data_IF_054854716390
#
_entry.id   IF_054854716390
#
_cell.length_a   1.000
_cell.length_b   1.000
_cell.length_c   1.000
_cell.angle_alpha   90.00
_cell.angle_beta   90.00
_cell.angle_gamma   90.00
#
_symmetry.space_group_name_H-M   'P 1'
#
loop_
_entity.id
_entity.type
_entity.pdbx_description
1 polymer ?
2 non-polymer ?
3 non-polymer ?
4 non-polymer ?
5 non-polymer ?
6 non-polymer ?
7 water ?
#
# COMPACT_ATOMS: atom_id res chain seq x y z
N UNK A 1 7.55 7.78 -3.01
CA UNK A 1 6.97 8.91 -2.28
C UNK A 1 7.63 10.20 -2.75
N UNK A 2 6.81 11.14 -3.21
CA UNK A 2 7.30 12.48 -3.59
C UNK A 2 7.14 13.41 -2.39
N UNK A 3 8.18 14.22 -2.13
CA UNK A 3 8.11 15.19 -1.05
C UNK A 3 8.17 14.62 0.36
N UNK A 4 8.68 13.40 0.52
CA UNK A 4 8.80 12.79 1.82
C UNK A 4 10.22 12.85 2.39
N UNK A 5 10.43 12.07 3.45
CA UNK A 5 11.75 11.99 4.10
C UNK A 5 12.04 10.55 4.47
N UNK A 6 13.32 10.29 4.76
CA UNK A 6 13.74 8.97 5.24
C UNK A 6 12.96 8.58 6.48
N UNK A 7 12.43 7.36 6.49
CA UNK A 7 11.87 6.78 7.70
C UNK A 7 12.98 6.38 8.66
N UNK A 8 12.63 6.31 9.94
CA UNK A 8 13.51 5.68 10.92
C UNK A 8 13.44 4.17 10.79
N UNK A 9 14.56 3.51 11.07
CA UNK A 9 14.57 2.05 11.07
C UNK A 9 13.52 1.54 12.06
N UNK A 10 12.65 0.66 11.60
CA UNK A 10 11.60 0.12 12.46
C UNK A 10 10.39 1.01 12.68
N UNK A 11 10.32 2.16 12.01
CA UNK A 11 9.22 3.11 12.26
C UNK A 11 7.90 2.60 11.69
N UNK A 12 7.93 1.79 10.65
CA UNK A 12 6.72 1.30 9.98
C UNK A 12 6.85 -0.20 9.83
N UNK A 13 6.77 -0.94 10.95
CA UNK A 13 7.10 -2.38 10.92
C UNK A 13 6.07 -3.25 10.21
N UNK A 14 4.98 -2.67 9.72
CA UNK A 14 3.99 -3.36 8.88
C UNK A 14 4.25 -3.20 7.38
N UNK A 15 5.18 -2.32 6.98
CA UNK A 15 5.47 -2.10 5.57
C UNK A 15 6.26 -3.28 5.00
N UNK A 16 5.82 -3.79 3.87
CA UNK A 16 6.41 -4.96 3.22
C UNK A 16 6.80 -4.57 1.80
N UNK A 17 7.90 -5.17 1.31
CA UNK A 17 8.36 -5.00 -0.07
C UNK A 17 8.18 -6.31 -0.83
N UNK A 18 7.52 -6.26 -1.99
CA UNK A 18 7.23 -7.42 -2.82
C UNK A 18 8.11 -7.39 -4.06
N UNK A 19 8.99 -8.39 -4.18
CA UNK A 19 9.90 -8.55 -5.31
C UNK A 19 9.42 -9.69 -6.18
N UNK A 20 9.43 -9.46 -7.50
CA UNK A 20 9.16 -10.49 -8.49
C UNK A 20 10.48 -11.09 -8.98
N UNK A 21 10.49 -12.41 -9.18
CA UNK A 21 11.69 -13.13 -9.59
C UNK A 21 12.44 -12.40 -10.68
N UNK A 22 13.69 -12.04 -10.40
CA UNK A 22 14.56 -11.42 -11.37
C UNK A 22 14.30 -9.96 -11.65
N UNK A 23 13.37 -9.32 -10.95
CA UNK A 23 12.98 -7.96 -11.24
C UNK A 23 13.14 -6.98 -10.09
N UNK A 24 13.44 -7.45 -8.88
CA UNK A 24 13.51 -6.55 -7.75
C UNK A 24 12.13 -6.09 -7.29
N UNK A 25 12.14 -5.02 -6.49
CA UNK A 25 10.92 -4.50 -5.89
C UNK A 25 9.93 -4.03 -6.95
N UNK A 26 8.71 -4.56 -6.89
CA UNK A 26 7.61 -4.11 -7.75
C UNK A 26 6.55 -3.35 -6.95
N UNK A 27 6.11 -3.89 -5.82
CA UNK A 27 4.98 -3.32 -5.11
C UNK A 27 5.21 -3.41 -3.62
N UNK A 28 4.49 -2.54 -2.88
CA UNK A 28 4.40 -2.64 -1.44
C UNK A 28 3.22 -3.51 -0.98
N UNK A 29 3.20 -3.76 0.32
CA UNK A 29 2.12 -4.49 0.98
C UNK A 29 2.14 -4.12 2.46
N UNK A 30 1.13 -4.60 3.21
CA UNK A 30 1.06 -4.39 4.65
C UNK A 30 0.82 -5.71 5.37
N UNK A 31 1.53 -5.92 6.47
CA UNK A 31 1.31 -7.08 7.33
C UNK A 31 0.06 -6.87 8.20
N UNK A 32 -0.90 -7.78 8.14
CA UNK A 32 -2.11 -7.68 8.97
C UNK A 32 -2.27 -8.81 9.96
N UNK A 33 -1.52 -9.88 9.83
CA UNK A 33 -1.56 -11.02 10.76
C UNK A 33 -0.30 -11.85 10.53
N UNK A 34 -0.08 -12.92 11.29
CA UNK A 34 1.13 -13.72 11.06
C UNK A 34 1.23 -14.29 9.65
N UNK A 35 0.09 -14.52 8.99
CA UNK A 35 0.07 -15.26 7.73
C UNK A 35 -0.39 -14.43 6.53
N UNK A 36 -0.78 -13.17 6.73
CA UNK A 36 -1.54 -12.48 5.69
C UNK A 36 -1.04 -11.06 5.47
N UNK A 37 -1.03 -10.65 4.19
CA UNK A 37 -0.73 -9.28 3.77
C UNK A 37 -1.88 -8.72 2.96
N UNK A 38 -2.01 -7.40 2.97
CA UNK A 38 -2.90 -6.64 2.08
C UNK A 38 -2.04 -5.90 1.04
N UNK A 39 -2.50 -5.89 -0.20
CA UNK A 39 -1.78 -5.22 -1.27
C UNK A 39 -2.80 -4.75 -2.31
N UNK A 40 -2.32 -4.41 -3.51
CA UNK A 40 -3.16 -3.92 -4.60
C UNK A 40 -3.31 -5.02 -5.65
N UNK A 41 -4.54 -5.21 -6.14
CA UNK A 41 -4.76 -6.26 -7.12
C UNK A 41 -4.02 -6.00 -8.42
N UNK A 42 -3.82 -4.73 -8.80
CA UNK A 42 -3.22 -4.47 -10.10
C UNK A 42 -1.76 -4.90 -10.17
N UNK A 43 -1.11 -5.18 -9.05
CA UNK A 43 0.26 -5.67 -9.08
C UNK A 43 0.36 -7.13 -9.52
N UNK A 44 -0.75 -7.88 -9.54
CA UNK A 44 -0.71 -9.33 -9.70
C UNK A 44 -1.49 -9.77 -10.94
N UNK A 45 -1.31 -9.03 -12.03
CA UNK A 45 -1.97 -9.29 -13.31
C UNK A 45 -0.93 -9.82 -14.30
N UNK A 46 -1.21 -10.96 -14.92
CA UNK A 46 -0.29 -11.51 -15.93
C UNK A 46 -0.11 -10.55 -17.10
N UNK A 47 1.11 -10.51 -17.66
CA UNK A 47 1.30 -9.95 -18.99
C UNK A 47 2.06 -10.96 -19.84
N UNK A 48 2.23 -10.63 -21.13
CA UNK A 48 2.82 -11.58 -22.07
C UNK A 48 4.24 -11.97 -21.70
N UNK A 49 4.90 -11.20 -20.83
CA UNK A 49 6.25 -11.52 -20.45
C UNK A 49 6.44 -12.18 -19.11
N UNK A 50 5.44 -12.15 -18.23
CA UNK A 50 5.65 -12.58 -16.86
C UNK A 50 4.30 -12.84 -16.18
N UNK A 51 4.22 -13.95 -15.43
CA UNK A 51 2.97 -14.37 -14.80
C UNK A 51 2.90 -13.79 -13.39
N UNK A 52 2.57 -12.49 -13.31
CA UNK A 52 2.50 -11.82 -12.02
C UNK A 52 1.39 -12.34 -11.12
N UNK A 53 0.42 -13.09 -11.67
CA UNK A 53 -0.65 -13.63 -10.84
C UNK A 53 -0.25 -14.91 -10.12
N UNK A 54 0.96 -15.40 -10.35
CA UNK A 54 1.39 -16.69 -9.83
C UNK A 54 2.14 -16.48 -8.52
N UNK A 55 1.65 -17.01 -7.40
CA UNK A 55 2.31 -16.70 -6.11
C UNK A 55 3.74 -17.18 -6.02
N UNK A 56 4.13 -18.21 -6.78
CA UNK A 56 5.50 -18.70 -6.72
C UNK A 56 6.51 -17.74 -7.38
N UNK A 57 6.05 -16.74 -8.11
CA UNK A 57 6.95 -15.77 -8.71
C UNK A 57 7.37 -14.65 -7.77
N UNK A 58 6.99 -14.69 -6.49
CA UNK A 58 7.18 -13.54 -5.62
C UNK A 58 7.98 -13.89 -4.38
N UNK A 59 8.59 -12.85 -3.79
CA UNK A 59 9.25 -12.91 -2.49
C UNK A 59 8.84 -11.68 -1.70
N UNK A 60 8.45 -11.86 -0.44
CA UNK A 60 8.11 -10.75 0.44
C UNK A 60 9.22 -10.53 1.46
N UNK A 61 9.66 -9.29 1.59
CA UNK A 61 10.65 -8.90 2.60
C UNK A 61 9.95 -8.09 3.70
N UNK A 62 9.98 -8.61 4.91
CA UNK A 62 9.41 -7.96 6.08
C UNK A 62 10.53 -7.40 6.95
N UNK A 63 10.27 -6.25 7.58
CA UNK A 63 11.31 -5.61 8.38
C UNK A 63 12.43 -5.00 7.58
N UNK A 64 12.20 -4.74 6.29
CA UNK A 64 13.20 -4.15 5.41
C UNK A 64 13.27 -2.64 5.58
N UNK A 65 14.48 -2.09 5.52
CA UNK A 65 14.68 -0.65 5.59
C UNK A 65 15.33 -0.10 4.33
N UNK A 66 16.41 -0.73 3.88
CA UNK A 66 17.22 -0.31 2.75
C UNK A 66 17.18 -1.39 1.68
N UNK A 67 16.72 -1.04 0.48
CA UNK A 67 16.57 -2.06 -0.56
C UNK A 67 17.89 -2.72 -0.93
N UNK A 68 19.02 -2.07 -0.66
CA UNK A 68 20.33 -2.66 -0.94
C UNK A 68 20.84 -3.52 0.21
N UNK A 69 20.07 -3.68 1.30
CA UNK A 69 20.50 -4.43 2.48
C UNK A 69 19.37 -5.40 2.88
N UNK A 70 19.10 -6.37 2.00
CA UNK A 70 17.99 -7.29 2.18
C UNK A 70 18.32 -8.47 3.07
N UNK A 71 19.56 -8.58 3.55
CA UNK A 71 19.97 -9.62 4.49
C UNK A 71 20.30 -9.07 5.87
N UNK A 72 20.01 -7.79 6.12
CA UNK A 72 20.42 -7.17 7.37
C UNK A 72 19.70 -7.84 8.54
N UNK A 73 20.25 -7.71 9.75
CA UNK A 73 19.58 -8.25 10.93
C UNK A 73 18.12 -7.76 11.02
N UNK A 74 17.22 -8.68 11.35
CA UNK A 74 15.81 -8.37 11.50
C UNK A 74 14.96 -8.54 10.25
N UNK A 75 15.56 -8.49 9.07
CA UNK A 75 14.80 -8.67 7.83
C UNK A 75 14.36 -10.12 7.71
N UNK A 76 13.08 -10.34 7.40
CA UNK A 76 12.54 -11.68 7.22
C UNK A 76 12.13 -11.87 5.76
N UNK A 77 12.52 -13.00 5.17
CA UNK A 77 12.21 -13.32 3.79
C UNK A 77 11.15 -14.41 3.76
N UNK A 78 10.11 -14.22 2.94
CA UNK A 78 9.02 -15.18 2.89
C UNK A 78 8.56 -15.35 1.44
N UNK A 79 8.20 -16.58 1.09
CA UNK A 79 7.48 -16.85 -0.15
C UNK A 79 5.98 -16.69 0.07
N UNK A 80 5.24 -16.65 -1.04
CA UNK A 80 3.77 -16.63 -1.01
C UNK A 80 3.23 -17.99 -1.44
N UNK A 81 2.13 -18.41 -0.83
CA UNK A 81 1.45 -19.60 -1.30
C UNK A 81 0.13 -19.28 -1.99
N UNK A 82 -0.43 -18.08 -1.83
CA UNK A 82 -1.68 -17.76 -2.51
C UNK A 82 -1.82 -16.26 -2.69
N UNK A 83 -2.41 -15.85 -3.81
CA UNK A 83 -2.78 -14.46 -4.09
C UNK A 83 -4.28 -14.43 -4.36
N UNK A 84 -5.02 -13.65 -3.55
CA UNK A 84 -6.47 -13.49 -3.72
C UNK A 84 -6.74 -12.06 -4.14
N UNK A 85 -6.93 -11.83 -5.44
CA UNK A 85 -7.41 -10.54 -5.91
C UNK A 85 -8.91 -10.41 -5.68
N UNK A 86 -9.37 -9.21 -5.39
CA UNK A 86 -10.79 -9.03 -5.13
C UNK A 86 -11.60 -9.45 -6.35
N UNK A 87 -12.68 -10.24 -6.18
CA UNK A 87 -13.42 -10.71 -7.37
C UNK A 87 -14.08 -9.59 -8.17
N UNK A 88 -14.29 -8.41 -7.60
CA UNK A 88 -14.93 -7.32 -8.34
C UNK A 88 -13.90 -6.36 -8.95
N UNK A 89 -12.62 -6.70 -8.93
CA UNK A 89 -11.60 -5.86 -9.56
C UNK A 89 -11.96 -5.53 -11.00
N UNK A 90 -11.76 -4.25 -11.36
CA UNK A 90 -12.04 -3.71 -12.70
C UNK A 90 -10.72 -3.26 -13.30
N UNK A 91 -10.23 -3.98 -14.31
CA UNK A 91 -8.91 -3.65 -14.87
C UNK A 91 -8.94 -2.46 -15.81
N UNK A 92 -10.09 -1.83 -16.02
CA UNK A 92 -10.16 -0.61 -16.81
C UNK A 92 -10.18 0.64 -15.92
N UNK A 93 -11.02 0.64 -14.89
CA UNK A 93 -11.11 1.76 -13.96
C UNK A 93 -10.24 1.60 -12.72
N UNK A 94 -9.80 0.37 -12.45
CA UNK A 94 -9.08 -0.03 -11.25
C UNK A 94 -9.92 0.10 -9.98
N UNK A 95 -11.24 0.05 -10.15
CA UNK A 95 -12.16 -0.21 -9.05
C UNK A 95 -11.79 -1.50 -8.33
N UNK A 96 -12.06 -1.54 -7.02
CA UNK A 96 -11.81 -2.73 -6.19
C UNK A 96 -10.35 -3.20 -6.27
N UNK A 97 -9.42 -2.26 -6.19
CA UNK A 97 -7.99 -2.55 -6.39
C UNK A 97 -7.37 -2.98 -5.06
N UNK A 98 -7.60 -4.23 -4.69
CA UNK A 98 -7.13 -4.76 -3.41
C UNK A 98 -6.93 -6.27 -3.56
N UNK A 99 -5.91 -6.78 -2.88
CA UNK A 99 -5.56 -8.21 -2.91
C UNK A 99 -5.10 -8.64 -1.52
N UNK A 100 -5.24 -9.93 -1.24
CA UNK A 100 -4.75 -10.55 -0.01
C UNK A 100 -3.70 -11.56 -0.40
N UNK A 101 -2.56 -11.52 0.27
CA UNK A 101 -1.44 -12.40 -0.03
C UNK A 101 -1.14 -13.28 1.18
N UNK A 102 -1.13 -14.58 0.99
CA UNK A 102 -0.91 -15.55 2.06
C UNK A 102 0.57 -15.92 2.09
N UNK A 103 1.20 -15.69 3.23
CA UNK A 103 2.59 -16.07 3.40
C UNK A 103 2.73 -17.58 3.41
N UNK A 104 3.84 -18.05 2.84
CA UNK A 104 4.11 -19.49 2.81
C UNK A 104 4.44 -20.02 4.20
N UNK A 105 5.09 -19.22 5.04
CA UNK A 105 5.27 -19.51 6.46
C UNK A 105 5.03 -18.22 7.24
N UNK A 106 4.68 -18.33 8.52
CA UNK A 106 4.28 -17.13 9.28
C UNK A 106 5.44 -16.17 9.52
N UNK A 107 5.10 -14.89 9.59
CA UNK A 107 6.06 -13.91 10.04
C UNK A 107 6.30 -14.08 11.53
N UNK A 108 7.50 -13.70 11.96
CA UNK A 108 7.85 -13.70 13.38
C UNK A 108 7.80 -12.27 13.88
N UNK A 109 6.88 -11.99 14.82
CA UNK A 109 6.77 -10.63 15.34
C UNK A 109 8.03 -10.25 16.10
N UNK A 110 8.44 -8.99 15.94
CA UNK A 110 9.68 -8.50 16.51
C UNK A 110 9.60 -6.99 16.56
N UNK A 111 10.68 -6.35 17.01
CA UNK A 111 10.68 -4.90 17.00
C UNK A 111 10.63 -4.33 15.59
N UNK A 112 10.98 -5.14 14.58
CA UNK A 112 11.01 -4.69 13.19
C UNK A 112 9.82 -5.19 12.37
N UNK A 113 9.06 -6.15 12.87
CA UNK A 113 7.97 -6.78 12.11
C UNK A 113 6.75 -6.86 13.02
N UNK A 114 5.69 -6.12 12.67
CA UNK A 114 4.50 -6.00 13.51
C UNK A 114 3.31 -5.66 12.64
N UNK A 115 2.13 -6.22 12.89
CA UNK A 115 0.98 -5.94 12.02
C UNK A 115 0.40 -4.56 12.25
N UNK A 116 -0.19 -3.99 11.19
CA UNK A 116 -0.99 -2.77 11.33
C UNK A 116 -2.39 -3.15 11.84
N UNK A 117 -3.07 -2.19 12.45
CA UNK A 117 -4.45 -2.43 12.87
C UNK A 117 -5.41 -2.18 11.70
N UNK A 118 -6.47 -3.01 11.60
CA UNK A 118 -7.51 -2.83 10.59
C UNK A 118 -8.74 -2.14 11.15
N UNK A 119 -9.29 -1.18 10.42
CA UNK A 119 -10.48 -0.47 10.90
C UNK A 119 -11.76 -1.27 10.72
N UNK A 120 -12.69 -1.07 11.65
CA UNK A 120 -14.02 -1.65 11.56
C UNK A 120 -14.80 -1.08 10.37
N UNK A 121 -15.78 -1.86 9.89
CA UNK A 121 -16.49 -1.48 8.67
C UNK A 121 -17.18 -0.12 8.80
N UNK A 122 -17.58 0.28 10.01
CA UNK A 122 -18.30 1.53 10.18
C UNK A 122 -17.39 2.73 10.42
N UNK A 123 -16.07 2.56 10.43
CA UNK A 123 -15.21 3.70 10.72
C UNK A 123 -15.08 4.58 9.48
N UNK A 124 -15.13 5.90 9.69
CA UNK A 124 -14.96 6.88 8.63
C UNK A 124 -13.66 7.64 8.90
N UNK A 125 -12.77 7.67 7.91
CA UNK A 125 -11.59 8.52 7.98
C UNK A 125 -11.99 9.90 7.48
N UNK A 126 -12.02 10.92 8.33
CA UNK A 126 -12.71 12.17 7.98
C UNK A 126 -11.90 13.08 7.06
N UNK A 127 -12.62 13.92 6.32
CA UNK A 127 -11.95 14.91 5.49
C UNK A 127 -11.02 15.75 6.34
N UNK A 128 -9.83 16.01 5.80
CA UNK A 128 -8.85 16.83 6.47
C UNK A 128 -7.93 16.10 7.41
N UNK A 129 -8.16 14.82 7.68
CA UNK A 129 -7.33 14.13 8.66
C UNK A 129 -5.94 13.83 8.10
N UNK A 130 -4.94 13.99 8.95
CA UNK A 130 -3.56 13.67 8.59
C UNK A 130 -3.34 12.16 8.51
N UNK A 131 -2.64 11.75 7.45
CA UNK A 131 -2.40 10.36 7.10
C UNK A 131 -0.97 10.25 6.59
N UNK A 132 -0.33 9.12 6.84
CA UNK A 132 1.05 8.90 6.39
C UNK A 132 1.09 7.90 5.25
N UNK A 133 1.91 8.17 4.24
CA UNK A 133 2.13 7.22 3.17
C UNK A 133 3.61 6.86 3.18
N UNK A 134 3.91 5.59 2.91
CA UNK A 134 5.26 5.07 3.01
C UNK A 134 5.57 4.19 1.80
N UNK A 135 6.82 4.16 1.40
CA UNK A 135 7.20 3.21 0.37
C UNK A 135 8.57 3.52 -0.20
N UNK A 136 9.00 2.63 -1.10
CA UNK A 136 10.26 2.73 -1.83
C UNK A 136 10.08 3.21 -3.26
N UNK A 137 8.94 3.81 -3.59
CA UNK A 137 8.68 4.22 -4.95
C UNK A 137 9.46 5.47 -5.35
N UNK A 138 9.20 5.91 -6.58
CA UNK A 138 9.87 7.07 -7.16
C UNK A 138 9.72 8.32 -6.30
N UNK A 139 10.79 9.12 -6.24
CA UNK A 139 10.71 10.37 -5.49
C UNK A 139 10.31 11.54 -6.36
N UNK A 140 10.22 11.33 -7.67
CA UNK A 140 9.66 12.28 -8.62
C UNK A 140 8.93 11.47 -9.69
N UNK A 141 7.89 12.05 -10.28
CA UNK A 141 7.26 11.35 -11.40
C UNK A 141 8.28 11.18 -12.53
N UNK A 142 8.38 9.95 -13.04
CA UNK A 142 9.41 9.62 -14.00
C UNK A 142 10.82 9.58 -13.45
N UNK A 143 11.00 9.63 -12.13
CA UNK A 143 12.32 9.68 -11.50
C UNK A 143 12.84 8.32 -11.10
N UNK A 144 13.50 8.25 -9.95
CA UNK A 144 14.13 7.02 -9.49
C UNK A 144 13.65 6.66 -8.10
N UNK A 145 13.63 5.36 -7.81
CA UNK A 145 13.14 4.90 -6.53
C UNK A 145 14.12 5.14 -5.40
N UNK A 146 13.60 5.13 -4.17
CA UNK A 146 14.41 5.32 -2.99
C UNK A 146 14.93 3.99 -2.47
N UNK A 147 16.22 3.96 -2.10
CA UNK A 147 16.78 2.80 -1.41
C UNK A 147 16.26 2.70 0.02
N UNK A 148 16.25 3.83 0.72
CA UNK A 148 15.75 3.91 2.10
C UNK A 148 14.26 4.18 2.07
N UNK A 149 13.51 3.44 2.88
CA UNK A 149 12.06 3.65 2.97
C UNK A 149 11.72 5.11 3.26
N UNK A 150 10.77 5.66 2.52
CA UNK A 150 10.36 7.06 2.64
C UNK A 150 8.99 7.16 3.30
N UNK A 151 8.76 8.26 4.01
CA UNK A 151 7.45 8.57 4.60
C UNK A 151 7.02 9.98 4.21
N UNK A 152 5.71 10.18 4.06
CA UNK A 152 5.16 11.48 3.75
C UNK A 152 3.82 11.69 4.41
N UNK A 153 3.54 12.93 4.79
CA UNK A 153 2.29 13.29 5.45
C UNK A 153 1.35 13.97 4.47
N UNK A 154 0.15 13.40 4.32
CA UNK A 154 -0.88 13.88 3.39
C UNK A 154 -2.20 13.98 4.16
N UNK A 155 -3.25 14.45 3.48
CA UNK A 155 -4.55 14.62 4.14
C UNK A 155 -5.70 14.08 3.30
N UNK A 156 -6.69 13.49 3.98
CA UNK A 156 -7.90 13.04 3.32
C UNK A 156 -8.62 14.23 2.69
N UNK A 157 -9.08 14.04 1.45
CA UNK A 157 -9.80 15.07 0.69
C UNK A 157 -11.27 14.68 0.57
N UNK A 158 -12.15 15.66 0.75
CA UNK A 158 -13.60 15.46 0.61
C UNK A 158 -13.94 14.68 -0.67
N UNK A 159 -14.88 13.73 -0.56
CA UNK A 159 -15.14 12.81 -1.69
C UNK A 159 -15.75 13.55 -2.87
N UNK A 160 -16.59 14.55 -2.63
CA UNK A 160 -17.16 15.32 -3.74
C UNK A 160 -16.08 16.10 -4.48
N UNK A 161 -15.17 16.71 -3.72
CA UNK A 161 -14.03 17.39 -4.34
C UNK A 161 -13.22 16.40 -5.17
N UNK A 162 -12.90 15.24 -4.58
CA UNK A 162 -12.19 14.20 -5.30
C UNK A 162 -12.84 13.89 -6.64
N UNK A 163 -14.15 13.60 -6.63
CA UNK A 163 -14.85 13.28 -7.87
C UNK A 163 -14.72 14.41 -8.89
N UNK A 164 -14.81 15.66 -8.45
CA UNK A 164 -14.76 16.78 -9.38
C UNK A 164 -13.37 16.99 -9.96
N UNK A 165 -12.33 16.63 -9.21
CA UNK A 165 -10.97 16.79 -9.71
C UNK A 165 -10.63 15.74 -10.77
N UNK A 166 -11.23 14.56 -10.68
CA UNK A 166 -10.94 13.45 -11.59
C UNK A 166 -12.27 12.91 -12.11
N UNK A 167 -12.92 13.64 -13.02
CA UNK A 167 -14.30 13.30 -13.38
C UNK A 167 -14.40 11.95 -14.06
N UNK A 168 -15.48 11.22 -13.75
CA UNK A 168 -15.77 9.93 -14.37
C UNK A 168 -14.73 8.86 -14.02
N UNK A 169 -13.97 9.04 -12.93
CA UNK A 169 -12.97 8.05 -12.54
C UNK A 169 -12.98 7.64 -11.07
N UNK A 170 -13.71 8.32 -10.20
CA UNK A 170 -13.64 8.06 -8.76
C UNK A 170 -14.89 7.28 -8.35
N UNK A 171 -14.71 6.03 -7.95
CA UNK A 171 -15.80 5.22 -7.43
C UNK A 171 -15.83 5.29 -5.91
N UNK A 172 -16.92 4.83 -5.29
CA UNK A 172 -16.99 4.81 -3.82
C UNK A 172 -15.95 3.91 -3.15
N UNK A 173 -15.27 3.04 -3.89
CA UNK A 173 -14.18 2.28 -3.29
C UNK A 173 -12.88 3.08 -3.21
N UNK A 174 -12.84 4.26 -3.81
CA UNK A 174 -11.63 5.05 -3.92
C UNK A 174 -11.71 6.27 -3.00
N UNK A 175 -10.54 6.76 -2.60
CA UNK A 175 -10.45 7.95 -1.75
C UNK A 175 -9.26 8.79 -2.20
N UNK A 176 -9.45 10.11 -2.32
CA UNK A 176 -8.32 11.01 -2.59
C UNK A 176 -7.63 11.39 -1.29
N UNK A 177 -6.30 11.32 -1.27
CA UNK A 177 -5.50 11.74 -0.12
C UNK A 177 -4.25 12.44 -0.65
N UNK A 178 -3.95 13.60 -0.09
CA UNK A 178 -2.84 14.41 -0.58
C UNK A 178 -3.10 15.89 -0.31
N UNK A 179 -2.74 16.71 -1.29
CA UNK A 179 -2.92 18.16 -1.23
C UNK A 179 -3.34 18.67 -2.60
N UNK A 180 -4.29 19.61 -2.62
CA UNK A 180 -4.68 20.20 -3.90
C UNK A 180 -3.52 20.98 -4.52
N UNK A 181 -2.60 21.49 -3.70
CA UNK A 181 -1.44 22.20 -4.21
C UNK A 181 -0.34 21.28 -4.72
N UNK A 182 -0.47 19.96 -4.55
CA UNK A 182 0.59 19.05 -4.96
C UNK A 182 1.65 18.90 -3.90
N UNK A 183 2.87 18.59 -4.34
CA UNK A 183 4.02 18.53 -3.45
C UNK A 183 4.34 17.21 -2.74
N UNK A 184 3.35 16.61 -2.08
CA UNK A 184 3.53 15.35 -1.37
C UNK A 184 2.52 14.34 -1.92
N UNK A 185 2.99 13.12 -2.23
CA UNK A 185 2.17 12.13 -2.92
C UNK A 185 2.92 10.80 -2.94
N UNK A 186 2.18 9.70 -3.08
CA UNK A 186 2.82 8.45 -3.46
C UNK A 186 3.12 8.49 -4.96
N UNK A 187 3.82 7.47 -5.45
CA UNK A 187 4.27 7.46 -6.83
C UNK A 187 4.63 6.04 -7.24
N UNK A 188 5.07 5.86 -8.49
CA UNK A 188 5.36 4.51 -9.02
C UNK A 188 6.31 3.74 -8.13
N UNK A 189 5.89 2.53 -7.74
CA UNK A 189 6.63 1.69 -6.81
C UNK A 189 6.07 1.69 -5.40
N UNK A 190 5.19 2.64 -5.09
CA UNK A 190 4.48 2.65 -3.81
C UNK A 190 3.18 1.83 -3.83
N UNK A 191 2.68 1.52 -5.04
CA UNK A 191 1.48 0.70 -5.21
C UNK A 191 1.43 -0.48 -4.25
N UNK A 192 0.26 -0.69 -3.66
CA UNK A 192 0.04 -1.78 -2.75
C UNK A 192 0.41 -1.51 -1.31
N UNK A 193 1.18 -0.46 -1.04
CA UNK A 193 1.57 -0.11 0.31
C UNK A 193 0.41 0.49 1.09
N UNK A 194 0.54 0.56 2.42
CA UNK A 194 -0.55 1.08 3.25
C UNK A 194 -0.52 2.58 3.49
N UNK A 195 -1.73 3.15 3.65
CA UNK A 195 -1.86 4.41 4.35
C UNK A 195 -1.92 4.13 5.85
N UNK A 196 -1.14 4.88 6.64
CA UNK A 196 -1.08 4.72 8.09
C UNK A 196 -1.72 5.93 8.75
N UNK A 197 -2.76 5.70 9.56
CA UNK A 197 -3.43 6.77 10.30
C UNK A 197 -3.24 6.60 11.80
N UNK A 198 -2.80 7.67 12.48
CA UNK A 198 -2.68 7.65 13.94
C UNK A 198 -4.06 7.89 14.54
N UNK A 199 -4.52 6.95 15.35
CA UNK A 199 -5.87 7.05 15.85
C UNK A 199 -5.86 7.48 17.32
N UNK A 200 -6.99 7.29 18.02
CA UNK A 200 -7.25 8.05 19.23
C UNK A 200 -6.28 7.72 20.37
N UNK A 201 -5.77 6.50 20.42
CA UNK A 201 -4.79 6.15 21.44
C UNK A 201 -3.36 6.09 20.89
N UNK A 202 -3.12 6.64 19.71
CA UNK A 202 -1.82 6.60 19.10
C UNK A 202 -1.51 5.35 18.31
N UNK A 203 -2.36 4.32 18.39
CA UNK A 203 -2.14 3.14 17.56
C UNK A 203 -2.46 3.44 16.10
N UNK A 204 -1.74 2.77 15.20
CA UNK A 204 -1.84 3.06 13.77
C UNK A 204 -2.75 2.06 13.09
N UNK A 205 -3.71 2.57 12.33
CA UNK A 205 -4.68 1.80 11.56
C UNK A 205 -4.45 2.06 10.07
N UNK A 206 -4.79 1.07 9.25
CA UNK A 206 -4.62 1.20 7.81
C UNK A 206 -5.82 1.91 7.20
N UNK A 207 -5.58 3.03 6.52
CA UNK A 207 -6.62 3.87 5.95
C UNK A 207 -6.80 3.69 4.45
N UNK A 208 -5.96 2.90 3.80
CA UNK A 208 -6.08 2.76 2.35
C UNK A 208 -4.93 1.96 1.80
N UNK A 209 -5.05 1.67 0.49
CA UNK A 209 -4.01 1.01 -0.31
C UNK A 209 -3.60 1.94 -1.45
N UNK A 210 -2.30 2.14 -1.64
CA UNK A 210 -1.83 2.94 -2.78
C UNK A 210 -2.28 2.31 -4.08
N UNK A 211 -2.96 3.08 -4.93
CA UNK A 211 -3.54 2.55 -6.16
C UNK A 211 -3.05 3.28 -7.41
N UNK A 212 -3.45 4.53 -7.66
CA UNK A 212 -3.10 5.22 -8.90
C UNK A 212 -3.12 6.74 -8.70
N UNK A 213 -2.74 7.44 -9.75
CA UNK A 213 -2.80 8.90 -9.80
C UNK A 213 -2.44 9.36 -11.19
N UNK A 214 -2.76 10.63 -11.47
CA UNK A 214 -2.36 11.26 -12.72
C UNK A 214 -1.00 11.91 -12.47
N UNK A 215 0.06 11.29 -12.96
CA UNK A 215 1.37 11.80 -12.58
C UNK A 215 1.59 11.58 -11.09
N UNK A 216 2.45 12.41 -10.50
CA UNK A 216 2.70 12.33 -9.07
C UNK A 216 2.89 13.74 -8.51
N UNK A 217 2.16 14.06 -7.45
CA UNK A 217 2.34 15.32 -6.72
C UNK A 217 1.98 16.55 -7.55
N UNK A 218 1.18 16.40 -8.59
CA UNK A 218 0.76 17.53 -9.40
C UNK A 218 -0.37 18.29 -8.72
N UNK A 219 -0.38 19.61 -8.91
CA UNK A 219 -1.49 20.43 -8.45
C UNK A 219 -2.80 19.86 -8.98
N UNK A 220 -3.82 19.85 -8.10
CA UNK A 220 -5.18 19.38 -8.38
C UNK A 220 -5.24 17.93 -8.86
N UNK A 221 -4.20 17.13 -8.60
CA UNK A 221 -4.16 15.72 -8.97
C UNK A 221 -3.69 14.87 -7.79
N UNK A 222 -4.48 14.77 -6.73
CA UNK A 222 -4.08 13.97 -5.56
C UNK A 222 -4.07 12.48 -5.85
N UNK A 223 -3.29 11.76 -5.05
CA UNK A 223 -3.27 10.31 -5.16
C UNK A 223 -4.62 9.70 -4.84
N UNK A 224 -4.91 8.58 -5.50
CA UNK A 224 -6.17 7.86 -5.33
C UNK A 224 -5.87 6.50 -4.68
N UNK A 225 -6.59 6.19 -3.60
CA UNK A 225 -6.33 5.04 -2.75
C UNK A 225 -7.57 4.17 -2.61
N UNK A 226 -7.38 2.85 -2.49
CA UNK A 226 -8.48 1.95 -2.18
C UNK A 226 -8.79 2.02 -0.69
N UNK A 227 -10.07 2.22 -0.35
CA UNK A 227 -10.51 2.31 1.04
C UNK A 227 -10.38 0.96 1.74
N UNK A 228 -10.33 0.99 3.08
CA UNK A 228 -10.20 -0.23 3.87
C UNK A 228 -11.45 -0.63 4.65
N UNK A 229 -12.14 0.28 5.35
CA UNK A 229 -13.29 -0.15 6.17
C UNK A 229 -14.31 -0.95 5.38
N UNK A 230 -14.52 -0.55 4.13
CA UNK A 230 -15.46 -1.23 3.24
C UNK A 230 -15.15 -2.71 3.05
N UNK A 231 -13.89 -3.12 3.23
CA UNK A 231 -13.48 -4.49 2.99
C UNK A 231 -13.20 -5.29 4.28
N UNK A 232 -13.54 -4.76 5.46
CA UNK A 232 -13.28 -5.49 6.69
C UNK A 232 -13.88 -6.91 6.66
N UNK A 233 -15.14 -7.02 6.24
CA UNK A 233 -15.82 -8.31 6.19
C UNK A 233 -15.20 -9.24 5.15
N UNK A 234 -14.92 -8.71 3.95
CA UNK A 234 -14.25 -9.51 2.92
C UNK A 234 -12.94 -10.08 3.44
N UNK A 235 -12.13 -9.27 4.14
CA UNK A 235 -10.89 -9.77 4.72
C UNK A 235 -11.17 -10.86 5.74
N UNK A 236 -12.12 -10.62 6.64
CA UNK A 236 -12.44 -11.63 7.65
C UNK A 236 -12.91 -12.92 7.01
N UNK A 237 -13.78 -12.84 6.00
CA UNK A 237 -14.31 -14.05 5.39
C UNK A 237 -13.24 -14.86 4.66
N UNK A 238 -12.21 -14.18 4.13
CA UNK A 238 -11.21 -14.85 3.31
C UNK A 238 -9.99 -15.31 4.10
N UNK A 239 -9.69 -14.68 5.23
CA UNK A 239 -8.47 -14.97 5.96
C UNK A 239 -8.71 -15.43 7.39
N UNK A 240 -9.91 -15.26 7.93
CA UNK A 240 -10.12 -15.43 9.35
C UNK A 240 -9.63 -14.29 10.21
N UNK A 241 -8.89 -13.34 9.64
CA UNK A 241 -8.35 -12.20 10.38
C UNK A 241 -9.42 -11.15 10.64
#
# INVERSE_FOLDING_TARGET
VVGGTDADEGEWPWQVSLHALGQGHICGASLISPNWLVSAAHCYIDDRGFRYSDPTQWTAFLGLHDQSQRSAPGVQERRLKRIISHPFFNDFTFDYDIALLELEKPAEYSSMVRPICLPDASHVFPAGKAIWVTGWGHTQYGGTGALILQKGEIRVINQTTCENLLPQQITPRMMCVGFLSGGVDSCQGDSGGPLSSVEADGRIFQAGVVSWGDGCAQRNKPGVYTRLPLFRDWIKENTGV
#
